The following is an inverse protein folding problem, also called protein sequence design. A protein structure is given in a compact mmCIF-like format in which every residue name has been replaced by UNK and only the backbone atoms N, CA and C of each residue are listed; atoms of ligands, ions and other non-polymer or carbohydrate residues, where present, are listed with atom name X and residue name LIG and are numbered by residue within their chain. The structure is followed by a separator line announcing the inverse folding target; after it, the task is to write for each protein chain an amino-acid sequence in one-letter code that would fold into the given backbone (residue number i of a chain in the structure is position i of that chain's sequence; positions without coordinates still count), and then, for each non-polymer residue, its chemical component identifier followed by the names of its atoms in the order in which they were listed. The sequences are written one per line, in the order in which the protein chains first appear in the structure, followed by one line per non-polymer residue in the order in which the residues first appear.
data_IF_218179144540
#
_entry.id   IF_218179144540
#
_cell.length_a   1.000
_cell.length_b   1.000
_cell.length_c   1.000
_cell.angle_alpha   90.00
_cell.angle_beta   90.00
_cell.angle_gamma   90.00
#
_symmetry.space_group_name_H-M   'P 1'
#
loop_
_entity.id
_entity.type
_entity.pdbx_description
1 polymer ?
#
# COMPACT_ATOMS: atom_id res chain seq x y z
N UNK A 1 -24.05 2.64 6.31
CA UNK A 1 -22.91 2.87 7.32
C UNK A 1 -23.37 3.59 8.65
N UNK A 2 -24.04 4.85 8.31
CA UNK A 2 -24.07 6.10 9.49
C UNK A 2 -25.30 5.76 10.32
N UNK A 3 -25.94 4.87 10.43
CA UNK A 3 -27.10 4.58 10.99
C UNK A 3 -26.36 3.28 12.45
N UNK A 4 -25.49 2.64 11.60
CA UNK A 4 -24.81 1.28 12.51
C UNK A 4 -23.90 2.71 13.45
N UNK A 5 -23.12 3.26 13.26
CA UNK A 5 -22.04 3.91 13.94
C UNK A 5 -23.07 4.50 14.92
N UNK A 6 -24.05 5.50 14.49
CA UNK A 6 -24.80 5.74 15.27
C UNK A 6 -25.22 5.45 16.20
N UNK A 7 -26.01 4.03 16.13
CA UNK A 7 -26.14 3.07 17.16
C UNK A 7 -25.19 2.09 18.13
N UNK A 8 -24.07 2.27 17.60
CA UNK A 8 -23.44 1.52 18.87
C UNK A 8 -22.64 2.77 19.49
N UNK A 9 -22.71 4.17 19.08
CA UNK A 9 -21.88 5.22 19.76
C UNK A 9 -23.05 5.49 21.07
N UNK A 10 -24.45 5.06 20.96
CA UNK A 10 -25.25 5.28 21.97
C UNK A 10 -25.49 3.90 22.73
N UNK A 11 -25.01 2.82 22.60
CA UNK A 11 -25.09 1.75 23.54
C UNK A 11 -23.81 1.41 23.92
N UNK A 12 -22.88 2.11 23.62
CA UNK A 12 -21.14 2.03 24.24
C UNK A 12 -20.72 2.90 24.84
N UNK A 13 -20.91 3.32 25.85
CA UNK A 13 -20.06 4.05 27.04
C UNK A 13 -18.76 4.17 26.85
N UNK A 14 -18.20 3.47 27.33
CA UNK A 14 -16.82 2.92 26.72
C UNK A 14 -16.12 1.69 25.90
N UNK A 15 -16.05 2.48 24.72
CA UNK A 15 -15.56 1.60 23.57
C UNK A 15 -14.04 1.15 23.87
N UNK A 16 -13.57 -0.03 23.77
CA UNK A 16 -12.38 -0.40 23.58
C UNK A 16 -11.51 -0.17 22.86
N UNK A 17 -10.38 -0.23 22.55
CA UNK A 17 -9.09 0.81 21.47
C UNK A 17 -9.66 -0.01 19.97
N UNK A 18 -9.75 -1.55 19.76
CA UNK A 18 -10.24 -2.07 18.49
C UNK A 18 -11.91 -1.18 18.34
N UNK A 19 -12.34 -1.35 19.01
CA UNK A 19 -13.63 -0.11 18.50
C UNK A 19 -13.96 1.41 18.37
N UNK A 20 -12.69 1.82 18.94
CA UNK A 20 -12.69 3.05 19.00
C UNK A 20 -12.06 3.14 17.39
N UNK A 21 -10.96 2.44 17.23
CA UNK A 21 -10.14 2.48 15.54
C UNK A 21 -11.29 2.30 14.45
N UNK A 22 -12.28 1.37 14.81
CA UNK A 22 -12.99 1.22 13.29
C UNK A 22 -14.12 2.32 13.40
N UNK A 23 -14.14 2.95 14.58
CA UNK A 23 -15.13 4.06 14.59
C UNK A 23 -14.67 5.25 13.42
N UNK A 24 -13.72 5.20 13.82
CA UNK A 24 -12.56 6.53 13.71
C UNK A 24 -12.51 6.34 11.80
N UNK A 25 -12.13 4.95 11.86
CA UNK A 25 -12.42 4.57 9.87
C UNK A 25 -13.43 4.98 9.43
N UNK A 26 -14.70 4.21 10.04
CA UNK A 26 -15.80 4.48 10.05
C UNK A 26 -16.53 6.04 9.33
N UNK A 27 -16.11 6.81 10.24
CA UNK A 27 -16.25 8.53 10.32
C UNK A 27 -15.68 8.99 9.10
N UNK A 28 -14.29 8.24 9.07
CA UNK A 28 -13.70 9.49 7.99
C UNK A 28 -14.24 8.31 6.39
N UNK A 29 -14.40 7.69 6.29
CA UNK A 29 -15.50 6.70 5.41
C UNK A 29 -16.49 7.60 5.41
N UNK A 30 -17.28 8.11 6.39
CA UNK A 30 -18.56 9.13 5.77
C UNK A 30 -18.28 10.42 5.69
N UNK A 31 -17.32 10.37 6.32
CA UNK A 31 -16.99 12.13 5.94
C UNK A 31 -16.26 12.63 4.62
N UNK A 32 -15.62 11.63 3.82
CA UNK A 32 -14.53 11.53 2.74
C UNK A 32 -15.72 12.15 1.52
N UNK A 33 -14.96 12.83 0.50
CA UNK A 33 -16.09 13.44 -0.34
C UNK A 33 -15.34 12.97 -1.81
N UNK A 34 -15.95 13.09 -2.52
CA UNK A 34 -15.80 12.13 -4.22
C UNK A 34 -14.16 12.79 -4.71
N UNK A 35 -14.22 14.11 -3.95
CA UNK A 35 -12.84 14.51 -4.71
C UNK A 35 -11.47 14.34 -4.25
N UNK A 36 -11.65 14.07 -2.60
CA UNK A 36 -10.75 13.61 -1.51
C UNK A 36 -9.85 12.90 -1.88
N UNK A 37 -8.51 12.91 -1.79
CA UNK A 37 -7.26 12.34 -1.67
C UNK A 37 -7.00 11.63 -0.77
N UNK A 38 -6.63 9.99 -1.15
CA UNK A 38 -5.94 9.24 0.38
C UNK A 38 -7.79 8.57 0.58
N UNK A 39 -8.09 8.45 -0.48
CA UNK A 39 -9.12 7.83 0.30
C UNK A 39 -9.65 6.24 0.85
N UNK A 40 -10.51 5.75 1.83
CA UNK A 40 -10.40 4.69 2.21
C UNK A 40 -11.17 3.81 1.54
N UNK A 41 -10.38 2.52 1.15
CA UNK A 41 -11.33 1.72 0.03
C UNK A 41 -11.90 0.61 1.08
N UNK A 42 -11.52 0.61 2.13
CA UNK A 42 -11.80 -0.72 3.38
C UNK A 42 -11.97 -0.53 4.14
N UNK A 43 -12.34 -0.93 5.50
CA UNK A 43 -12.45 -0.80 6.76
C UNK A 43 -11.55 -1.78 7.44
N UNK A 44 -11.08 -3.01 6.60
CA UNK A 44 -10.48 -3.69 7.68
C UNK A 44 -8.79 -3.54 7.18
N UNK A 45 -8.41 -2.71 6.39
CA UNK A 45 -7.28 -2.48 5.48
C UNK A 45 -7.59 -0.80 5.04
N UNK A 46 -7.09 -0.30 5.85
CA UNK A 46 -7.24 1.30 5.52
C UNK A 46 -5.92 1.80 4.96
N UNK A 47 -5.17 0.92 5.55
CA UNK A 47 -3.71 1.50 4.29
C UNK A 47 -3.57 0.89 3.17
N UNK A 48 -4.91 0.01 2.16
CA UNK A 48 -5.38 -0.39 0.88
C UNK A 48 -5.21 1.10 -0.03
N UNK A 49 -4.51 1.48 -1.38
CA UNK A 49 -4.78 2.33 -2.12
C UNK A 49 -5.45 1.84 -3.14
N UNK A 50 -5.72 2.91 -3.67
CA UNK A 50 -6.52 2.60 -5.41
C UNK A 50 -5.60 2.93 -6.40
N UNK A 51 -5.04 1.82 -7.48
CA UNK A 51 -4.07 2.13 -8.58
C UNK A 51 -4.89 1.52 -9.36
N UNK A 52 -4.79 2.74 -10.71
CA UNK A 52 -5.01 2.74 -11.90
C UNK A 52 -4.03 1.46 -12.52
N UNK A 53 -4.87 0.60 -13.46
CA UNK A 53 -3.96 -0.09 -14.27
C UNK A 53 -4.64 -0.04 -15.43
N UNK A 54 -3.44 -0.17 -16.33
CA UNK A 54 -3.35 -0.25 -17.71
C UNK A 54 -4.24 -1.69 -18.39
N UNK A 55 -4.55 -2.04 -17.72
CA UNK A 55 -5.27 -3.03 -18.51
C UNK A 55 -7.03 -2.50 -18.59
N UNK A 56 -7.43 -2.72 -20.25
CA UNK A 56 -8.64 -2.69 -20.35
C UNK A 56 -10.06 -3.16 -19.42
N UNK A 57 -9.82 -4.84 -19.09
CA UNK A 57 -10.62 -5.54 -18.85
C UNK A 57 -10.62 -5.43 -16.89
N UNK A 58 -10.03 -4.73 -16.43
CA UNK A 58 -9.51 -4.23 -15.05
C UNK A 58 -8.82 -2.90 -14.87
N UNK A 59 -9.76 -1.85 -14.96
CA UNK A 59 -9.09 -0.59 -14.95
C UNK A 59 -8.58 0.36 -13.19
N UNK A 60 -8.83 -0.82 -12.11
CA UNK A 60 -8.33 -0.49 -10.87
C UNK A 60 -8.40 -1.36 -10.14
N UNK A 61 -7.03 -1.72 -8.78
CA UNK A 61 -6.59 -2.22 -8.17
C UNK A 61 -6.55 -2.11 -7.18
N UNK A 62 -6.21 -3.02 -5.90
CA UNK A 62 -6.44 -2.65 -4.65
C UNK A 62 -4.86 -3.09 -3.98
N UNK A 63 -4.20 -2.05 -3.57
CA UNK A 63 -2.99 -2.73 -2.89
C UNK A 63 -2.31 -1.64 -2.45
N UNK A 64 -1.07 -1.82 -2.19
CA UNK A 64 0.22 -0.94 -1.90
C UNK A 64 1.05 -1.90 -2.47
N UNK A 65 1.61 -0.53 -2.94
CA UNK A 65 2.94 -0.83 -4.10
C UNK A 65 4.38 -1.22 -3.64
N UNK A 66 5.14 -2.80 -4.06
CA UNK A 66 6.45 -3.12 -3.14
C UNK A 66 7.54 -2.93 -3.93
N UNK A 67 8.73 -2.53 -3.32
CA UNK A 67 9.98 -2.57 -3.93
C UNK A 67 10.54 -3.37 -3.68
N UNK A 68 11.35 -4.38 -4.65
CA UNK A 68 11.78 -5.79 -4.27
C UNK A 68 13.04 -5.47 -4.77
N UNK A 69 14.41 -5.46 -3.98
CA UNK A 69 15.30 -5.78 -4.57
C UNK A 69 16.49 -7.41 -4.57
N UNK A 70 16.41 -7.66 -5.45
CA UNK A 70 17.06 -9.30 -5.80
C UNK A 70 18.24 -9.21 -6.51
N UNK A 71 19.22 -10.29 -5.59
CA UNK A 71 20.25 -10.36 -6.21
C UNK A 71 20.59 -11.10 -7.56
N UNK A 72 21.36 -10.79 -8.60
CA UNK A 72 21.08 -11.15 -10.22
C UNK A 72 21.41 -12.73 -10.25
N UNK A 73 22.16 -13.25 -9.62
CA UNK A 73 22.89 -14.72 -9.92
C UNK A 73 22.20 -15.52 -9.46
N UNK A 74 21.31 -15.02 -8.05
CA UNK A 74 20.44 -16.60 -7.11
C UNK A 74 19.06 -16.03 -6.57
N UNK A 75 19.00 -14.96 -7.17
CA UNK A 75 17.32 -14.23 -6.88
C UNK A 75 16.96 -14.00 -5.33
N UNK A 76 17.99 -14.07 -4.23
CA UNK A 76 17.79 -13.93 -2.96
C UNK A 76 17.58 -12.55 -3.05
N UNK A 77 16.61 -12.62 -2.07
CA UNK A 77 15.93 -10.83 -1.71
C UNK A 77 16.67 -10.20 -0.35
N UNK A 78 17.04 -8.87 -1.15
CA UNK A 78 17.79 -8.32 -0.02
C UNK A 78 17.40 -6.99 0.43
N UNK A 79 16.26 -6.59 -0.23
CA UNK A 79 15.60 -5.52 0.18
C UNK A 79 14.17 -5.30 -0.01
N UNK A 80 13.18 -4.84 0.98
CA UNK A 80 11.96 -5.05 0.55
C UNK A 80 11.37 -3.70 1.19
N UNK A 81 10.64 -2.87 0.09
CA UNK A 81 10.29 -1.52 0.46
C UNK A 81 8.65 -1.44 1.00
N UNK A 82 8.03 -1.10 1.11
CA UNK A 82 6.53 -0.96 1.10
C UNK A 82 6.27 1.16 0.86
N UNK A 83 5.37 1.12 -0.70
CA UNK A 83 5.82 2.31 -1.11
C UNK A 83 4.31 2.79 -1.08
N UNK A 84 3.59 3.63 0.35
CA UNK A 84 2.90 4.51 -0.07
C UNK A 84 2.73 5.60 -0.85
N UNK A 85 1.47 6.34 -0.87
CA UNK A 85 0.85 6.84 -1.77
C UNK A 85 1.18 7.07 -3.35
N UNK A 86 0.91 5.86 -3.89
CA UNK A 86 1.48 5.32 -5.32
C UNK A 86 2.49 6.41 -6.26
N UNK A 87 3.57 5.93 -6.19
CA UNK A 87 4.86 6.94 -6.08
C UNK A 87 4.91 6.49 -7.93
N UNK A 88 5.09 7.05 -8.66
CA UNK A 88 5.54 7.13 -9.97
C UNK A 88 6.67 6.02 -10.31
N UNK A 89 6.48 4.78 -11.02
CA UNK A 89 7.29 3.56 -10.86
C UNK A 89 9.09 4.17 -11.32
N UNK A 90 9.09 5.61 -12.31
CA UNK A 90 10.79 5.35 -12.13
C UNK A 90 11.49 6.55 -10.60
N UNK A 91 10.55 6.80 -10.16
CA UNK A 91 10.98 7.61 -9.32
C UNK A 91 11.56 6.52 -7.82
N UNK A 92 11.11 5.82 -7.55
CA UNK A 92 11.17 4.52 -6.62
C UNK A 92 12.31 3.92 -6.68
N UNK A 93 13.37 3.73 -7.73
CA UNK A 93 14.48 3.44 -8.02
C UNK A 93 15.43 3.94 -6.95
N UNK A 94 15.56 5.41 -7.20
CA UNK A 94 16.37 5.61 -5.91
C UNK A 94 16.21 5.22 -4.63
N UNK A 95 15.40 5.28 -4.30
CA UNK A 95 14.51 5.18 -2.82
C UNK A 95 14.81 3.57 -2.18
N UNK A 96 14.82 2.73 -3.40
CA UNK A 96 15.48 1.36 -3.15
C UNK A 96 16.98 1.01 -3.51
N UNK A 97 17.45 1.81 -3.86
CA UNK A 97 18.80 1.57 -3.68
C UNK A 97 19.24 2.20 -2.79
N UNK A 98 18.70 3.45 -1.86
CA UNK A 98 19.24 3.82 -1.19
C UNK A 98 19.01 2.65 0.42
N UNK A 99 17.97 2.25 0.27
CA UNK A 99 17.21 0.90 1.13
C UNK A 99 18.14 -0.22 1.05
N UNK A 100 18.97 -1.10 -0.06
CA UNK A 100 19.52 -1.59 -0.34
C UNK A 100 21.10 -1.61 0.35
N UNK A 101 21.61 0.13 0.26
CA UNK A 101 23.04 0.45 0.75
C UNK A 101 22.28 0.32 2.26
N UNK A 102 21.56 1.01 3.04
CA UNK A 102 21.39 0.94 4.48
C UNK A 102 21.33 -0.84 5.07
N UNK A 103 20.87 -1.53 4.16
CA UNK A 103 20.56 -2.78 4.54
C UNK A 103 21.76 -3.97 4.51
N UNK A 104 22.84 -3.83 3.29
CA UNK A 104 23.85 -4.10 2.94
C UNK A 104 25.27 -3.43 3.19
N UNK A 105 25.41 -2.00 3.69
CA UNK A 105 26.15 -1.24 3.53
C UNK A 105 27.36 -1.01 2.28
N UNK A 106 26.68 -1.72 0.81
CA UNK A 106 27.41 -1.80 -0.36
C UNK A 106 26.34 -1.02 -1.37
N UNK A 107 27.21 0.26 -1.66
CA UNK A 107 26.17 0.95 -3.10
C UNK A 107 26.58 0.45 -4.02
N UNK A 108 25.38 0.02 -5.13
CA UNK A 108 25.88 -0.21 -6.40
C UNK A 108 25.94 0.97 -7.01
N UNK A 109 27.14 0.82 -7.46
CA UNK A 109 27.49 1.61 -8.91
C UNK A 109 26.17 2.09 -9.50
N UNK A 110 25.37 3.21 -10.55
CA UNK A 110 24.39 3.71 -10.61
C UNK A 110 24.72 3.29 -12.09
N UNK A 111 24.57 1.94 -12.72
CA UNK A 111 24.75 1.49 -14.43
C UNK A 111 22.87 0.66 -14.43
N UNK A 112 22.39 1.07 -15.23
CA UNK A 112 21.25 0.11 -15.57
C UNK A 112 21.74 -1.62 -15.30
N UNK A 113 21.10 -2.34 -14.44
CA UNK A 113 20.84 -3.73 -14.32
C UNK A 113 21.87 -4.79 -15.18
N UNK A 114 23.00 -4.42 -15.24
CA UNK A 114 23.98 -5.31 -15.09
C UNK A 114 25.02 -4.80 -13.96
N UNK A 115 25.02 -5.85 -12.91
CA UNK A 115 25.59 -7.19 -13.12
C UNK A 115 25.72 -7.92 -11.73
N UNK A 116 24.84 -7.51 -10.51
CA UNK A 116 24.66 -7.73 -9.50
C UNK A 116 23.16 -8.16 -8.71
N UNK A 117 22.11 -6.56 -9.05
CA UNK A 117 20.78 -6.72 -8.44
C UNK A 117 19.93 -6.27 -9.47
N UNK A 118 18.60 -6.82 -9.25
CA UNK A 118 17.46 -6.27 -9.84
C UNK A 118 16.47 -6.43 -9.06
N UNK A 119 15.83 -4.53 -9.58
CA UNK A 119 14.26 -4.01 -9.35
C UNK A 119 13.11 -4.71 -9.58
N UNK A 120 12.35 -5.32 -9.27
CA UNK A 120 11.05 -5.60 -9.02
C UNK A 120 10.04 -5.25 -8.23
N UNK A 121 8.92 -3.94 -8.96
CA UNK A 121 8.00 -3.47 -8.33
C UNK A 121 6.81 -4.79 -8.37
N UNK A 122 6.17 -5.33 -7.31
CA UNK A 122 5.31 -6.02 -6.91
C UNK A 122 3.99 -5.64 -6.28
N UNK A 123 3.00 -5.50 -7.11
CA UNK A 123 1.67 -5.06 -7.19
C UNK A 123 0.90 -6.26 -6.27
N UNK A 124 0.70 -6.35 -5.19
CA UNK A 124 -0.02 -7.48 -4.19
C UNK A 124 -1.12 -6.80 -4.39
N UNK A 125 -1.93 -8.60 -4.89
CA UNK A 125 -3.67 -7.87 -5.58
C UNK A 125 -4.63 -7.91 -4.45
N UNK A 126 -4.76 -7.02 -3.44
CA UNK A 126 -5.97 -7.16 -2.31
C UNK A 126 -7.25 -7.24 -2.90
N UNK A 127 -7.75 -8.08 -3.09
CA UNK A 127 -9.36 -8.31 -3.47
C UNK A 127 -10.39 -8.56 -1.93
N UNK A 128 -10.75 -7.55 -1.27
CA UNK A 128 -11.74 -7.11 -0.32
C UNK A 128 -12.37 -7.97 -0.66
N UNK A 129 -13.33 -9.06 0.46
CA UNK A 129 -13.81 -9.92 0.04
C UNK A 129 -15.32 -10.15 -0.04
N UNK A 130 -16.05 -8.82 -0.14
CA UNK A 130 -17.07 -8.29 -1.05
C UNK A 130 -16.92 -7.55 -2.53
N UNK A 131 -16.32 -7.30 -3.20
CA UNK A 131 -15.74 -7.18 -4.82
C UNK A 131 -16.59 -8.76 -5.39
N UNK A 132 -18.11 -8.39 -5.41
CA UNK A 132 -19.10 -8.72 -6.38
C UNK A 132 -18.93 -7.87 -7.40
#
# INVERSE_FOLDING_TARGET
MGCVKRDIERKVENPNKRLKSLLEISEKILTQERNSKNKIYSVHAPEVECISKRKSHKRYEFGCKVSLVTTSKSNWIVGVQALHGNPYDGHTLKDAINQMEKITGFRPETRPIGSRFTLVLIRPNFQPPNSR
#
